data_IF_225841563743
#
_entry.id   IF_225841563743
#
_cell.length_a   1.000
_cell.length_b   1.000
_cell.length_c   1.000
_cell.angle_alpha   90.00
_cell.angle_beta   90.00
_cell.angle_gamma   90.00
#
_symmetry.space_group_name_H-M   'P 1'
#
loop_
_entity.id
_entity.type
_entity.pdbx_description
1 polymer ?
#
# COMPACT_ATOMS: atom_id res chain seq x y z
N UNK A 1 -9.52 13.38 -7.11
CA UNK A 1 -10.87 14.16 -6.97
C UNK A 1 -10.45 15.60 -7.52
N UNK A 2 -10.88 16.36 -8.77
CA UNK A 2 -10.20 17.51 -8.94
C UNK A 2 -10.85 18.78 -7.66
N UNK A 3 -10.18 19.61 -7.24
CA UNK A 3 -10.38 20.64 -6.00
C UNK A 3 -11.28 21.34 -6.64
N UNK A 4 -12.85 21.56 -6.54
CA UNK A 4 -13.54 22.39 -7.02
C UNK A 4 -13.05 24.20 -6.75
N UNK A 5 -12.84 24.69 -7.42
CA UNK A 5 -13.31 26.04 -7.35
C UNK A 5 -13.87 26.47 -6.53
N UNK A 6 -13.40 27.82 -5.99
CA UNK A 6 -14.41 28.29 -4.76
C UNK A 6 -15.26 29.04 -5.28
N UNK A 7 -15.62 29.55 -6.53
CA UNK A 7 -16.72 29.41 -7.41
C UNK A 7 -17.91 28.78 -7.94
N UNK A 8 -17.09 27.27 -7.96
CA UNK A 8 -17.95 26.03 -8.15
C UNK A 8 -18.37 25.56 -7.14
N UNK A 9 -17.97 26.15 -5.60
CA UNK A 9 -18.23 25.58 -4.40
C UNK A 9 -19.37 26.42 -4.21
N UNK A 10 -19.20 27.99 -4.30
CA UNK A 10 -20.81 28.96 -4.15
C UNK A 10 -21.75 28.90 -5.14
N UNK A 11 -21.24 28.56 -5.86
CA UNK A 11 -22.73 28.48 -6.90
C UNK A 11 -23.23 26.73 -6.82
N UNK A 12 -22.58 25.77 -5.62
CA UNK A 12 -23.08 24.53 -5.70
C UNK A 12 -24.25 24.68 -4.35
N UNK A 13 -23.53 25.92 -3.31
CA UNK A 13 -23.96 26.17 -1.77
C UNK A 13 -25.23 27.16 -2.65
N UNK A 14 -25.52 27.89 -3.65
CA UNK A 14 -26.87 28.52 -3.58
C UNK A 14 -28.02 27.95 -3.88
N UNK A 15 -27.78 26.47 -4.12
CA UNK A 15 -28.99 25.95 -4.35
C UNK A 15 -29.47 25.09 -2.97
N UNK A 16 -28.54 25.36 -2.03
CA UNK A 16 -28.87 25.00 -0.48
C UNK A 16 -29.76 26.77 0.09
N UNK A 17 -30.51 26.80 0.61
CA UNK A 17 -31.63 28.25 0.59
C UNK A 17 -30.95 28.60 2.11
N UNK A 18 -29.03 29.53 1.51
CA UNK A 18 -28.67 29.54 3.10
C UNK A 18 -29.00 30.78 2.67
N UNK A 19 -28.33 31.80 3.84
CA UNK A 19 -28.19 33.34 3.51
C UNK A 19 -26.66 33.53 3.08
N UNK A 20 -26.36 34.41 2.61
CA UNK A 20 -25.18 35.40 1.66
C UNK A 20 -24.18 35.40 3.11
N UNK A 21 -24.38 35.62 4.31
CA UNK A 21 -24.01 35.84 5.58
C UNK A 21 -23.39 34.28 5.85
N UNK A 22 -24.39 33.31 6.18
CA UNK A 22 -24.25 31.95 6.54
C UNK A 22 -23.29 31.25 5.60
N UNK A 23 -23.15 31.94 3.96
CA UNK A 23 -22.31 30.83 3.70
C UNK A 23 -20.65 31.52 4.04
N UNK A 24 -20.69 32.89 3.88
CA UNK A 24 -19.72 33.57 4.20
C UNK A 24 -18.78 32.96 5.32
N UNK A 25 -19.27 32.73 6.38
CA UNK A 25 -19.05 32.36 7.80
C UNK A 25 -19.16 30.47 7.74
N UNK A 26 -19.18 29.98 6.89
CA UNK A 26 -19.10 28.69 6.30
C UNK A 26 -17.71 28.41 5.69
N UNK A 27 -17.91 29.50 4.55
CA UNK A 27 -16.25 29.60 3.90
C UNK A 27 -15.11 29.64 4.73
N UNK A 28 -15.05 30.65 5.84
CA UNK A 28 -14.26 31.08 6.35
C UNK A 28 -13.80 29.95 7.35
N UNK A 29 -15.12 29.31 8.14
CA UNK A 29 -14.57 27.66 8.70
C UNK A 29 -13.96 26.44 7.76
N UNK A 30 -14.36 26.40 6.85
CA UNK A 30 -14.07 24.96 5.86
C UNK A 30 -12.39 25.82 5.54
N UNK A 31 -11.90 26.90 5.04
CA UNK A 31 -10.52 26.83 5.18
C UNK A 31 -9.79 26.96 5.88
N UNK A 32 -10.43 27.32 7.10
CA UNK A 32 -9.15 27.10 8.46
C UNK A 32 -8.30 26.06 8.46
N UNK A 33 -7.16 26.03 8.58
CA UNK A 33 -6.22 24.91 8.90
C UNK A 33 -4.91 25.12 9.30
N UNK A 34 -4.31 24.42 10.71
CA UNK A 34 -3.19 25.22 11.26
C UNK A 34 -3.10 24.37 11.90
N UNK A 35 -2.30 24.64 13.27
CA UNK A 35 -2.01 24.06 14.13
C UNK A 35 -3.54 23.94 15.26
N UNK A 36 -3.60 23.22 16.44
CA UNK A 36 -4.93 23.33 17.21
C UNK A 36 -4.61 24.64 17.85
N UNK A 37 -3.76 25.21 18.60
CA UNK A 37 -3.51 26.52 19.22
C UNK A 37 -3.95 27.43 18.05
N UNK A 38 -3.89 27.23 17.01
CA UNK A 38 -4.40 28.82 16.08
C UNK A 38 -5.95 28.62 15.33
N UNK A 39 -6.42 27.35 16.04
CA UNK A 39 -8.04 26.93 15.46
C UNK A 39 -8.83 27.36 16.52
N UNK A 40 -8.19 27.10 17.89
CA UNK A 40 -9.09 27.50 19.53
C UNK A 40 -9.65 28.76 19.22
N UNK A 41 -9.13 29.83 18.71
CA UNK A 41 -10.31 30.90 18.85
C UNK A 41 -11.77 30.93 17.94
N UNK A 42 -11.72 30.30 16.99
CA UNK A 42 -13.04 29.65 16.65
C UNK A 42 -13.86 28.97 16.62
N UNK A 43 -12.63 27.83 16.98
CA UNK A 43 -14.05 26.45 17.60
C UNK A 43 -14.55 27.40 18.85
N UNK A 44 -13.78 28.08 20.06
CA UNK A 44 -14.62 28.46 21.28
C UNK A 44 -15.34 29.31 21.06
N UNK A 45 -15.47 30.35 19.72
CA UNK A 45 -16.41 31.06 19.52
C UNK A 45 -17.59 30.06 18.87
N UNK A 46 -17.86 29.03 18.34
CA UNK A 46 -18.67 28.10 18.18
C UNK A 46 -19.29 27.65 19.39
N UNK A 47 -18.34 27.13 20.31
CA UNK A 47 -18.73 26.19 21.99
C UNK A 47 -19.56 27.88 22.54
N UNK A 48 -19.26 28.96 22.45
CA UNK A 48 -20.15 30.38 23.16
C UNK A 48 -21.11 30.38 22.17
N UNK A 49 -21.46 30.07 21.26
CA UNK A 49 -23.23 30.13 20.78
C UNK A 49 -24.27 29.71 21.83
N UNK A 50 -23.50 28.31 22.42
CA UNK A 50 -24.97 27.82 23.12
C UNK A 50 -25.64 26.88 22.92
N UNK A 51 -25.03 26.81 21.48
CA UNK A 51 -26.21 26.09 20.39
C UNK A 51 -26.56 24.00 21.09
N UNK A 52 -26.84 23.11 20.32
CA UNK A 52 -26.70 22.09 20.92
C UNK A 52 -25.79 21.42 20.42
N UNK A 53 -25.06 21.88 19.17
CA UNK A 53 -23.74 21.46 18.65
C UNK A 53 -22.78 21.93 19.56
N UNK A 54 -22.95 22.93 20.68
CA UNK A 54 -21.65 23.34 21.29
C UNK A 54 -21.67 21.96 21.97
N UNK A 55 -22.07 21.01 22.53
CA UNK A 55 -21.85 19.92 23.13
C UNK A 55 -21.15 18.72 22.28
N UNK A 56 -21.35 18.80 21.13
CA UNK A 56 -20.73 17.83 20.43
C UNK A 56 -19.58 18.50 19.39
N UNK A 57 -19.22 19.76 19.50
CA UNK A 57 -17.84 20.19 19.58
C UNK A 57 -17.33 19.94 20.22
N UNK A 58 -17.50 20.41 21.69
CA UNK A 58 -16.62 19.82 23.01
C UNK A 58 -15.67 18.72 22.80
N UNK A 59 -16.84 17.74 22.38
CA UNK A 59 -16.13 16.38 22.42
C UNK A 59 -15.19 16.54 21.45
N UNK A 60 -15.58 16.32 19.91
CA UNK A 60 -14.40 16.78 19.05
C UNK A 60 -13.25 17.35 19.21
N UNK A 61 -13.11 18.24 19.69
CA UNK A 61 -12.15 19.13 20.08
C UNK A 61 -11.57 18.60 21.29
N UNK A 62 -12.02 17.84 22.40
CA UNK A 62 -11.21 16.98 23.63
C UNK A 62 -10.48 15.33 22.52
N UNK A 63 -11.33 15.32 21.92
CA UNK A 63 -10.55 13.61 21.23
C UNK A 63 -9.39 14.19 20.41
N UNK A 64 -9.67 15.79 19.75
CA UNK A 64 -8.41 16.55 18.95
C UNK A 64 -7.71 16.57 20.14
N UNK A 65 -7.48 17.11 20.86
CA UNK A 65 -6.66 17.29 22.00
C UNK A 65 -5.54 16.51 21.98
N UNK A 66 -6.60 15.08 22.76
CA UNK A 66 -5.90 13.75 23.20
C UNK A 66 -5.37 13.56 22.18
N UNK A 67 -5.29 13.05 20.71
CA UNK A 67 -4.76 12.56 19.90
C UNK A 67 -3.47 13.51 19.03
N UNK A 68 -3.21 15.00 19.21
CA UNK A 68 -2.34 15.62 19.35
C UNK A 68 -1.15 15.63 20.20
N UNK A 69 -2.00 15.57 21.55
CA UNK A 69 -1.10 14.65 22.60
C UNK A 69 -0.05 13.25 22.66
N UNK A 70 -0.49 12.74 22.41
CA UNK A 70 -0.65 11.47 21.95
C UNK A 70 0.34 11.44 20.54
N UNK A 71 0.64 12.06 19.75
CA UNK A 71 1.42 12.01 18.63
C UNK A 71 2.57 12.74 18.97
N UNK A 72 2.36 13.56 20.01
CA UNK A 72 3.51 14.25 20.58
C UNK A 72 4.73 13.02 21.06
N UNK A 73 3.64 12.63 22.13
CA UNK A 73 4.41 11.60 23.44
C UNK A 73 4.98 10.11 22.35
N UNK A 74 4.47 9.96 21.24
CA UNK A 74 5.15 8.80 19.94
C UNK A 74 6.12 9.57 19.59
N UNK A 75 6.32 10.61 19.73
CA UNK A 75 7.50 11.29 18.74
C UNK A 75 7.52 11.16 17.47
N UNK A 76 6.28 11.59 16.96
CA UNK A 76 5.86 11.61 15.30
C UNK A 76 6.67 12.93 15.06
N UNK A 77 7.38 12.48 14.04
CA UNK A 77 8.54 13.90 13.44
C UNK A 77 7.52 14.55 12.55
N UNK A 78 6.37 13.65 11.49
CA UNK A 78 5.64 14.32 10.49
C UNK A 78 5.11 15.43 11.12
N UNK A 79 4.69 16.28 10.04
CA UNK A 79 3.87 17.47 10.34
C UNK A 79 2.68 16.97 10.42
N UNK A 80 1.87 17.72 11.39
CA UNK A 80 0.28 17.57 11.41
C UNK A 80 -0.51 18.39 11.60
N UNK A 81 -1.02 18.98 10.43
CA UNK A 81 -2.07 20.09 10.56
C UNK A 81 -3.65 19.63 10.61
N UNK A 82 -4.23 20.35 11.20
CA UNK A 82 -5.52 20.15 11.61
C UNK A 82 -6.25 20.83 10.20
N UNK A 83 -7.45 20.42 9.79
CA UNK A 83 -7.88 21.03 8.69
C UNK A 83 -9.53 20.83 9.37
N UNK A 84 -10.25 21.46 9.68
CA UNK A 84 -11.72 21.95 10.13
C UNK A 84 -12.59 21.76 8.59
N UNK A 85 -12.10 21.75 7.24
CA UNK A 85 -13.01 21.62 6.31
C UNK A 85 -12.67 20.15 5.87
N UNK A 86 -12.12 19.38 6.23
CA UNK A 86 -11.67 17.91 5.52
C UNK A 86 -12.86 17.30 5.38
N UNK A 87 -13.38 16.84 4.69
CA UNK A 87 -14.63 16.07 4.82
C UNK A 87 -14.09 14.39 3.84
N UNK A 88 -14.09 13.25 4.64
CA UNK A 88 -14.21 11.99 3.68
C UNK A 88 -15.22 11.01 3.99
N UNK A 89 -15.96 10.47 3.11
CA UNK A 89 -16.72 9.53 3.42
C UNK A 89 -17.39 9.35 4.39
N UNK A 90 -18.26 10.73 4.89
CA UNK A 90 -19.29 10.88 5.87
C UNK A 90 -20.34 10.07 6.47
N UNK A 91 -20.72 9.02 5.26
CA UNK A 91 -21.37 7.91 5.81
C UNK A 91 -21.28 7.07 6.64
N UNK A 92 -19.18 6.82 6.63
CA UNK A 92 -18.33 5.84 7.18
C UNK A 92 -18.30 6.24 8.85
N UNK A 93 -17.63 7.68 8.63
CA UNK A 93 -17.15 8.22 9.76
C UNK A 93 -17.88 8.98 10.96
N UNK A 94 -17.65 8.89 12.04
CA UNK A 94 -18.19 9.11 13.06
C UNK A 94 -17.85 10.04 14.01
N UNK A 95 -16.08 10.03 13.98
CA UNK A 95 -14.94 10.40 14.46
C UNK A 95 -13.81 11.15 14.23
N UNK A 96 -12.46 11.01 14.52
CA UNK A 96 -11.30 11.54 13.57
C UNK A 96 -11.25 10.92 12.54
N UNK A 97 -11.13 11.64 11.73
CA UNK A 97 -10.45 11.76 10.08
C UNK A 97 -9.38 12.26 10.05
N UNK A 98 -8.54 11.06 9.16
CA UNK A 98 -6.97 11.65 8.59
C UNK A 98 -6.45 11.45 7.32
N UNK A 99 -5.67 12.25 6.58
CA UNK A 99 -5.18 12.14 5.41
C UNK A 99 -3.70 11.82 5.60
N UNK A 100 -2.73 11.06 4.79
CA UNK A 100 -1.35 11.77 4.57
C UNK A 100 -1.20 11.85 3.15
N UNK A 101 -0.87 13.11 3.07
CA UNK A 101 -0.53 14.20 2.14
C UNK A 101 1.07 13.88 1.70
N UNK A 102 1.56 13.33 0.42
CA UNK A 102 2.96 13.84 -0.28
C UNK A 102 2.80 14.97 -0.93
N UNK A 103 4.05 15.66 -1.11
CA UNK A 103 4.00 16.46 -2.88
C UNK A 103 5.02 16.11 -3.23
N UNK A 104 4.55 16.10 -4.58
CA UNK A 104 5.33 14.69 -5.30
C UNK A 104 5.52 16.03 -7.17
N UNK A 105 6.68 16.24 -7.10
CA UNK A 105 6.94 16.96 -7.93
C UNK A 105 6.96 16.44 -9.24
N UNK A 106 6.15 17.10 -10.43
CA UNK A 106 5.95 16.55 -11.42
C UNK A 106 5.86 17.84 -12.09
N UNK A 107 6.91 17.65 -13.57
CA UNK A 107 6.80 18.51 -14.12
C UNK A 107 7.29 19.91 -13.89
N UNK A 108 7.63 20.43 -13.18
CA UNK A 108 8.15 21.22 -12.43
C UNK A 108 7.60 21.74 -11.13
N UNK A 109 6.14 21.30 -10.77
CA UNK A 109 5.50 21.61 -9.69
C UNK A 109 5.39 20.39 -8.99
N UNK A 110 5.07 20.86 -7.57
CA UNK A 110 4.86 20.23 -6.40
C UNK A 110 2.97 19.86 -6.52
N UNK A 111 2.69 18.36 -6.52
CA UNK A 111 1.48 18.60 -6.61
C UNK A 111 1.17 17.31 -5.13
N UNK A 112 0.47 18.33 -4.61
CA UNK A 112 -0.47 17.71 -3.50
C UNK A 112 -1.08 15.77 -3.76
N UNK A 113 -0.56 15.05 -3.19
CA UNK A 113 -1.08 14.08 -3.38
C UNK A 113 -1.67 13.08 -1.81
N UNK A 114 -2.75 12.49 -1.95
CA UNK A 114 -3.15 12.01 -0.88
C UNK A 114 -2.77 10.48 -0.70
N UNK A 115 -1.90 9.76 -0.51
CA UNK A 115 -1.21 8.64 -0.35
C UNK A 115 -1.86 7.60 0.63
N UNK A 116 -2.61 8.08 1.88
CA UNK A 116 -3.36 6.99 2.61
C UNK A 116 -4.40 8.19 3.14
N UNK A 117 -5.79 7.58 3.27
CA UNK A 117 -6.62 8.32 4.13
C UNK A 117 -7.24 7.33 5.29
N UNK A 118 -7.94 7.48 5.90
CA UNK A 118 -8.63 6.78 7.00
C UNK A 118 -9.69 7.53 8.66
N UNK A 119 -10.03 7.39 9.38
CA UNK A 119 -10.42 7.23 10.21
C UNK A 119 -11.45 6.52 11.42
N UNK A 120 -12.39 7.19 12.02
CA UNK A 120 -13.38 6.22 12.79
C UNK A 120 -14.32 6.04 12.62
N UNK A 121 -14.84 5.07 12.31
CA UNK A 121 -15.81 4.24 11.59
C UNK A 121 -16.67 3.50 12.51
N UNK A 122 -17.23 3.56 13.74
CA UNK A 122 -18.20 2.99 14.74
C UNK A 122 -19.17 2.92 14.14
N UNK A 123 -19.99 3.52 13.35
CA UNK A 123 -21.31 3.05 12.92
C UNK A 123 -21.41 2.42 11.45
N UNK A 124 -20.32 2.19 11.27
CA UNK A 124 -20.42 1.35 10.14
C UNK A 124 -20.89 0.03 10.93
N UNK A 125 -20.04 -0.71 11.41
CA UNK A 125 -20.06 -1.54 12.48
C UNK A 125 -21.60 -2.70 12.80
N UNK A 126 -22.47 -1.57 13.59
CA UNK A 126 -23.81 -1.98 13.48
C UNK A 126 -24.27 -2.78 12.53
N UNK A 127 -24.24 -2.19 11.42
CA UNK A 127 -24.85 -1.80 10.10
C UNK A 127 -24.84 -3.19 9.24
N UNK A 128 -23.62 -3.79 9.82
CA UNK A 128 -23.18 -5.19 9.26
C UNK A 128 -23.48 -6.31 10.50
N UNK A 129 -24.12 -5.95 11.43
CA UNK A 129 -24.01 -6.77 12.50
C UNK A 129 -25.00 -7.73 12.64
N UNK A 130 -24.77 -8.92 12.94
CA UNK A 130 -26.00 -10.57 12.42
C UNK A 130 -27.12 -10.27 13.57
N UNK A 131 -28.41 -10.54 13.41
CA UNK A 131 -29.26 -10.00 14.30
C UNK A 131 -29.17 -10.80 15.79
N UNK A 132 -28.36 -11.99 15.41
CA UNK A 132 -27.96 -12.83 17.23
C UNK A 132 -26.23 -12.11 17.67
N UNK A 133 -25.80 -11.08 17.04
CA UNK A 133 -24.94 -11.17 17.82
C UNK A 133 -24.81 -10.20 19.17
N UNK A 134 -24.79 -11.04 19.96
CA UNK A 134 -24.73 -10.58 21.09
C UNK A 134 -23.46 -9.88 22.08
N UNK A 135 -24.05 -9.06 23.00
CA UNK A 135 -22.36 -8.57 23.24
C UNK A 135 -22.26 -6.82 22.56
N UNK A 136 -20.90 -5.81 23.59
CA UNK A 136 -21.01 -4.64 22.86
C UNK A 136 -20.78 -4.69 21.56
N UNK A 137 -20.67 -3.20 20.91
CA UNK A 137 -20.45 -3.45 19.20
C UNK A 137 -19.20 -2.61 19.87
N UNK A 138 -18.01 -3.43 18.76
CA UNK A 138 -16.89 -2.94 18.83
C UNK A 138 -16.78 -1.51 18.45
N UNK A 139 -15.64 -0.77 18.70
CA UNK A 139 -14.70 0.99 18.28
C UNK A 139 -14.22 0.37 17.00
N UNK A 140 -14.01 0.66 15.70
CA UNK A 140 -12.65 1.01 15.08
C UNK A 140 -12.58 1.99 14.32
N UNK A 141 -11.23 1.96 13.74
CA UNK A 141 -10.52 3.04 13.31
C UNK A 141 -9.65 2.12 12.37
N UNK A 142 -9.24 2.92 10.88
CA UNK A 142 -8.50 2.26 9.66
C UNK A 142 -8.20 3.15 9.08
N UNK A 143 -7.04 2.61 8.18
CA UNK A 143 -6.76 3.52 6.91
C UNK A 143 -6.56 2.35 6.02
N UNK A 144 -6.71 3.16 4.84
CA UNK A 144 -6.13 3.19 3.06
C UNK A 144 -5.59 3.47 2.88
N UNK A 145 -3.96 2.48 1.94
CA UNK A 145 -3.12 2.62 1.53
C UNK A 145 -2.91 2.66 0.47
N UNK A 146 -2.88 3.87 -0.39
CA UNK A 146 -2.32 3.74 -2.17
C UNK A 146 -1.30 3.46 -2.59
N UNK A 147 -1.00 1.97 -2.38
CA UNK A 147 0.06 1.68 -3.13
C UNK A 147 0.68 1.92 -4.53
N UNK A 148 -0.25 2.34 -5.19
CA UNK A 148 -0.58 2.40 -6.88
C UNK A 148 0.21 4.03 -6.89
N UNK A 149 -0.34 4.85 -5.98
CA UNK A 149 0.32 6.03 -6.19
C UNK A 149 2.14 6.19 -5.47
N UNK A 150 1.83 6.00 -3.96
CA UNK A 150 3.40 5.20 -3.54
C UNK A 150 4.41 4.40 -4.80
N UNK A 151 3.94 3.67 -5.58
CA UNK A 151 4.76 3.07 -6.49
C UNK A 151 4.92 3.53 -7.40
N UNK A 152 4.32 4.47 -8.00
CA UNK A 152 4.53 5.61 -8.88
C UNK A 152 5.23 6.87 -8.65
N UNK A 153 4.87 6.96 -7.57
CA UNK A 153 5.77 8.09 -7.03
C UNK A 153 7.24 7.59 -6.83
N UNK A 154 7.57 6.29 -6.16
CA UNK A 154 9.10 6.04 -6.52
C UNK A 154 9.44 5.70 -7.44
N UNK A 155 8.88 5.39 -8.07
CA UNK A 155 9.75 5.04 -10.05
C UNK A 155 9.92 6.56 -10.36
N UNK A 156 9.25 7.20 -10.20
CA UNK A 156 9.30 8.73 -10.79
C UNK A 156 10.72 9.78 -9.76
N UNK A 157 10.76 9.02 -8.77
CA UNK A 157 12.38 9.46 -8.22
C UNK A 157 13.24 9.59 -9.04
N UNK A 158 13.98 10.73 -9.18
CA UNK A 158 15.65 11.11 -9.76
C UNK A 158 16.54 10.14 -9.33
N UNK A 159 16.71 9.71 -8.05
CA UNK A 159 17.37 8.71 -7.59
C UNK A 159 16.49 7.41 -7.22
N UNK A 160 16.63 6.05 -7.69
CA UNK A 160 15.96 4.67 -7.83
C UNK A 160 16.36 4.85 -6.60
N UNK A 161 15.34 4.23 -5.71
CA UNK A 161 15.80 3.30 -4.88
C UNK A 161 15.92 2.09 -4.30
N UNK A 162 17.23 1.49 -4.44
CA UNK A 162 17.55 0.34 -4.51
C UNK A 162 16.99 -0.14 -3.17
N UNK A 163 16.86 -1.70 -3.38
CA UNK A 163 16.64 -3.37 -2.38
C UNK A 163 17.32 -3.89 -2.98
N UNK A 164 18.79 -4.07 -2.14
CA UNK A 164 19.47 -4.79 -1.95
C UNK A 164 18.79 -6.19 -1.79
N UNK A 165 19.48 -7.11 -2.67
CA UNK A 165 18.70 -9.05 -2.16
C UNK A 165 19.52 -9.13 -1.28
N UNK A 166 20.70 -8.99 -0.44
CA UNK A 166 21.09 -8.97 0.68
C UNK A 166 21.80 -7.74 1.09
N UNK A 167 22.42 -8.17 2.30
CA UNK A 167 23.14 -6.98 2.93
C UNK A 167 24.87 -7.32 2.56
N UNK A 168 25.45 -8.45 2.56
CA UNK A 168 26.52 -9.20 1.99
C UNK A 168 26.82 -10.42 1.12
N UNK A 169 27.01 -10.51 0.44
CA UNK A 169 27.27 -11.75 -0.62
C UNK A 169 28.08 -12.81 -0.23
N UNK A 170 28.12 -13.59 -0.01
CA UNK A 170 29.34 -14.62 0.47
C UNK A 170 29.85 -15.49 -0.41
N UNK A 171 31.14 -15.38 -0.81
CA UNK A 171 31.62 -15.83 -2.14
C UNK A 171 32.52 -16.71 -1.50
N UNK A 172 32.71 -18.12 -2.12
CA UNK A 172 33.65 -19.18 -1.90
C UNK A 172 34.61 -19.34 -2.85
N UNK A 173 35.90 -19.30 -2.44
CA UNK A 173 37.09 -19.34 -3.17
C UNK A 173 37.66 -20.61 -3.42
N UNK A 174 37.26 -21.61 -4.07
CA UNK A 174 37.82 -22.44 -4.06
C UNK A 174 37.00 -24.09 -3.36
N UNK A 175 37.24 -24.86 -3.82
CA UNK A 175 35.96 -26.34 -3.48
C UNK A 175 35.97 -26.85 -1.87
N UNK A 176 37.16 -26.15 -0.92
CA UNK A 176 37.21 -26.88 0.31
C UNK A 176 36.72 -25.22 1.14
N UNK A 177 36.30 -24.09 0.15
CA UNK A 177 36.22 -23.03 1.38
C UNK A 177 34.76 -23.34 1.79
N UNK A 178 33.98 -23.86 1.18
CA UNK A 178 32.29 -24.40 1.08
C UNK A 178 31.86 -23.99 2.72
N UNK A 179 32.31 -24.89 3.20
CA UNK A 179 32.08 -25.12 4.30
C UNK A 179 32.03 -23.93 5.46
N UNK A 180 33.38 -23.28 4.95
CA UNK A 180 33.43 -22.17 6.09
C UNK A 180 32.70 -20.87 5.46
N UNK A 181 32.47 -20.92 3.97
CA UNK A 181 31.11 -19.96 3.90
C UNK A 181 30.22 -20.12 4.78
N UNK A 182 29.44 -21.50 4.27
CA UNK A 182 28.18 -21.65 5.28
C UNK A 182 28.14 -21.68 6.85
N UNK A 183 28.91 -21.60 7.34
CA UNK A 183 29.09 -21.23 8.76
C UNK A 183 29.32 -20.18 8.76
N UNK A 184 29.93 -18.68 7.94
CA UNK A 184 29.91 -17.78 8.51
C UNK A 184 28.84 -17.11 8.16
N UNK A 185 27.82 -17.42 6.82
CA UNK A 185 26.66 -16.91 6.53
C UNK A 185 26.01 -17.67 7.82
N UNK A 186 25.77 -18.63 8.96
CA UNK A 186 24.81 -19.14 9.40
C UNK A 186 25.16 -17.94 10.97
N UNK A 187 26.41 -18.22 11.05
CA UNK A 187 26.40 -16.61 11.81
C UNK A 187 26.05 -15.20 11.73
N UNK A 188 26.62 -14.89 10.67
CA UNK A 188 25.62 -13.35 9.91
C UNK A 188 24.30 -13.32 10.09
N UNK A 189 23.39 -14.55 9.86
CA UNK A 189 22.47 -14.77 9.71
C UNK A 189 21.60 -14.69 11.38
N UNK A 190 22.29 -15.41 12.13
CA UNK A 190 22.31 -15.31 13.57
C UNK A 190 22.07 -14.16 14.79
N UNK A 191 22.94 -12.80 13.55
CA UNK A 191 23.48 -11.60 14.10
C UNK A 191 22.62 -10.75 13.19
N UNK A 192 20.94 -11.56 12.42
CA UNK A 192 20.23 -10.47 11.74
C UNK A 192 20.49 -9.84 10.76
N UNK A 193 21.91 -10.26 9.63
CA UNK A 193 22.54 -9.33 8.55
C UNK A 193 21.59 -10.30 7.28
N UNK A 194 21.33 -10.16 6.54
CA UNK A 194 21.21 -10.77 5.37
C UNK A 194 21.94 -11.15 4.64
N UNK A 195 22.58 -12.30 4.05
CA UNK A 195 23.36 -12.93 3.88
C UNK A 195 23.29 -13.94 2.80
N UNK A 196 23.46 -13.85 1.52
CA UNK A 196 23.58 -15.35 0.42
C UNK A 196 25.03 -15.56 0.14
N UNK A 197 25.05 -16.82 -0.73
CA UNK A 197 26.05 -17.74 -0.48
C UNK A 197 26.14 -17.86 -1.99
N UNK A 198 26.99 -17.06 -3.24
CA UNK A 198 27.49 -17.50 -4.58
C UNK A 198 27.91 -19.11 -4.46
N UNK A 199 27.87 -19.78 -5.06
CA UNK A 199 27.96 -21.56 -5.17
C UNK A 199 29.14 -21.49 -6.25
N UNK A 200 29.34 -20.63 -7.56
CA UNK A 200 29.51 -20.68 -8.30
C UNK A 200 30.49 -19.66 -8.74
N UNK A 201 32.10 -19.62 -8.27
CA UNK A 201 33.22 -19.50 -8.24
C UNK A 201 33.74 -19.60 -9.28
N UNK A 202 33.07 -19.90 -10.68
CA UNK A 202 34.06 -20.18 -11.61
C UNK A 202 34.16 -18.72 -12.74
N UNK A 203 33.64 -17.49 -12.05
CA UNK A 203 33.50 -16.60 -12.84
C UNK A 203 34.03 -15.22 -12.14
N UNK A 204 35.15 -14.75 -13.60
CA UNK A 204 35.29 -13.51 -13.36
C UNK A 204 35.30 -12.54 -12.29
N UNK A 205 36.12 -11.86 -11.69
CA UNK A 205 36.19 -10.69 -10.76
C UNK A 205 35.17 -9.53 -11.30
N UNK A 206 35.65 -9.41 -13.11
CA UNK A 206 34.16 -8.58 -13.54
C UNK A 206 33.11 -9.12 -13.50
N UNK A 207 32.65 -10.57 -13.81
CA UNK A 207 31.26 -10.72 -13.52
C UNK A 207 30.75 -10.61 -12.11
N UNK A 208 31.57 -10.92 -11.07
CA UNK A 208 30.88 -10.73 -9.46
C UNK A 208 30.51 -9.22 -9.42
N UNK A 209 31.58 -8.39 -10.02
CA UNK A 209 31.28 -6.81 -9.82
C UNK A 209 29.69 -6.70 -10.27
N UNK A 210 29.51 -6.96 -12.03
CA UNK A 210 28.25 -6.86 -12.64
C UNK A 210 27.31 -7.62 -11.79
N UNK A 211 27.47 -8.79 -11.54
CA UNK A 211 25.98 -9.39 -10.55
C UNK A 211 26.31 -8.93 -8.88
N UNK A 212 27.33 -8.01 -8.79
CA UNK A 212 26.39 -7.10 -7.24
C UNK A 212 26.37 -6.12 -7.85
N UNK A 213 26.33 -5.75 -9.11
CA UNK A 213 25.43 -4.46 -9.46
C UNK A 213 23.88 -4.61 -9.95
N UNK A 214 24.10 -5.50 -10.55
CA UNK A 214 22.23 -6.06 -11.21
C UNK A 214 21.21 -6.16 -9.78
N UNK A 215 22.30 -6.95 -8.42
CA UNK A 215 21.44 -7.31 -7.35
C UNK A 215 21.52 -6.26 -6.43
N UNK A 216 21.85 -4.93 -6.75
CA UNK A 216 22.37 -3.97 -5.66
C UNK A 216 23.13 -4.60 -4.46
N UNK A 217 23.86 -4.91 -4.72
CA UNK A 217 24.76 -5.92 -3.41
C UNK A 217 26.04 -4.67 -3.13
N UNK A 218 26.22 -3.97 -1.82
CA UNK A 218 26.92 -3.06 -1.74
C UNK A 218 28.68 -4.03 -1.18
N UNK A 219 28.51 -5.22 -0.19
CA UNK A 219 29.41 -5.74 0.50
C UNK A 219 29.44 -7.20 -0.20
N UNK A 220 30.50 -7.35 -0.33
CA UNK A 220 31.64 -9.05 -0.65
C UNK A 220 31.90 -9.47 0.12
N UNK A 221 32.21 -10.88 0.29
CA UNK A 221 32.85 -11.78 1.36
C UNK A 221 33.63 -12.43 0.92
N UNK A 222 34.65 -12.29 0.27
CA UNK A 222 35.92 -13.74 -0.14
C UNK A 222 36.14 -14.72 0.26
N UNK A 223 35.83 -16.20 0.70
CA UNK A 223 36.27 -16.87 1.80
C UNK A 223 37.40 -17.91 0.98
N UNK A 224 38.48 -17.61 1.04
CA UNK A 224 39.72 -18.28 0.65
C UNK A 224 39.91 -19.41 1.42
N UNK A 225 40.38 -20.65 0.92
CA UNK A 225 41.56 -21.68 1.98
C UNK A 225 43.00 -20.96 1.91
N UNK A 226 43.12 -19.97 0.77
CA UNK A 226 44.77 -19.72 0.94
C UNK A 226 44.88 -18.71 2.29
N UNK A 227 44.08 -17.91 2.61
CA UNK A 227 43.82 -16.90 3.76
C UNK A 227 43.74 -17.23 4.86
N UNK A 228 43.73 -18.56 5.91
CA UNK A 228 43.49 -18.89 6.57
C UNK A 228 42.55 -18.86 7.46
N UNK A 229 42.28 -18.04 8.51
CA UNK A 229 41.42 -17.37 9.31
C UNK A 229 40.59 -16.24 8.78
N UNK A 230 40.94 -15.76 7.85
CA UNK A 230 40.83 -14.30 7.05
C UNK A 230 39.72 -14.19 6.07
N UNK A 231 38.80 -13.09 6.44
CA UNK A 231 38.14 -12.71 5.03
C UNK A 231 38.03 -11.16 4.33
N UNK A 232 38.49 -11.83 2.87
CA UNK A 232 38.31 -10.38 2.02
C UNK A 232 36.74 -9.62 1.91
N UNK A 233 36.62 -8.42 2.67
CA UNK A 233 35.39 -7.73 2.21
C UNK A 233 35.79 -7.06 1.11
N UNK A 234 35.40 -7.24 0.14
CA UNK A 234 34.90 -5.85 -0.74
C UNK A 234 33.86 -5.21 -0.62
N UNK A 235 33.92 -3.94 -0.52
CA UNK A 235 32.80 -2.77 -1.20
C UNK A 235 32.47 -2.26 -2.25
N UNK A 236 31.45 -1.97 -2.98
CA UNK A 236 31.92 -1.32 -4.03
C UNK A 236 31.01 -0.03 -3.69
N UNK A 237 30.97 1.04 -3.35
CA UNK A 237 30.47 2.18 -3.48
C UNK A 237 30.49 2.97 -4.77
N UNK A 238 29.22 3.85 -5.53
CA UNK A 238 29.69 4.95 -6.12
C UNK A 238 30.63 4.41 -7.37
N UNK A 239 31.48 3.97 -7.56
CA UNK A 239 32.37 3.41 -8.09
C UNK A 239 33.79 3.21 -7.94
N UNK A 240 34.12 3.50 -5.99
CA UNK A 240 35.10 2.89 -5.31
C UNK A 240 35.30 1.65 -4.67
N UNK A 241 35.86 0.91 -5.07
CA UNK A 241 36.14 -0.21 -4.60
C UNK A 241 37.26 -0.62 -3.67
N UNK A 242 36.87 -0.87 -2.31
CA UNK A 242 37.79 -1.31 -1.12
C UNK A 242 38.07 -2.42 -0.60
N UNK A 243 38.96 -2.65 -0.39
CA UNK A 243 38.99 -4.37 0.28
C UNK A 243 39.74 -4.31 1.27
N UNK A 244 39.15 -4.85 2.03
CA UNK A 244 39.96 -4.96 3.64
C UNK A 244 39.87 -6.35 3.85
N UNK A 245 40.66 -7.24 4.57
CA UNK A 245 41.17 -8.12 4.70
C UNK A 245 40.83 -8.03 6.73
N UNK A 246 39.76 -9.14 7.33
CA UNK A 246 38.90 -8.61 8.66
C UNK A 246 38.95 -10.58 8.58
N UNK A 247 39.62 -10.40 10.13
CA UNK A 247 39.10 -11.86 10.62
C UNK A 247 37.53 -12.33 10.96
N UNK A 248 37.14 -13.69 10.52
CA UNK A 248 36.49 -14.58 11.06
C UNK A 248 35.23 -14.26 11.77
N UNK A 249 35.74 -13.92 12.78
CA UNK A 249 35.38 -13.52 14.40
C UNK A 249 34.97 -12.15 14.58
N UNK A 250 35.33 -11.50 13.53
CA UNK A 250 35.17 -9.70 13.56
C UNK A 250 33.95 -8.94 12.61
N UNK A 251 34.05 -9.88 11.53
CA UNK A 251 33.47 -10.13 10.28
C UNK A 251 31.60 -9.49 10.35
N UNK A 252 31.36 -10.18 11.62
CA UNK A 252 30.06 -9.53 12.02
C UNK A 252 29.88 -8.46 12.10
N UNK A 253 30.74 -8.11 13.21
CA UNK A 253 30.75 -6.70 13.89
C UNK A 253 31.33 -5.45 13.05
N UNK A 254 32.24 -5.46 11.92
CA UNK A 254 33.00 -5.02 10.93
C UNK A 254 31.80 -4.55 10.20
N UNK A 255 30.77 -5.79 9.74
CA UNK A 255 29.49 -5.92 8.54
C UNK A 255 28.20 -5.13 9.00
N UNK A 256 27.97 -4.75 10.62
CA UNK A 256 27.29 -4.37 10.94
C UNK A 256 27.67 -2.68 11.81
N UNK A 257 28.45 -2.49 11.29
CA UNK A 257 29.42 -1.42 11.63
C UNK A 257 29.43 -0.45 10.36
N UNK A 258 29.59 -1.11 9.20
CA UNK A 258 29.36 -0.43 7.88
C UNK A 258 28.01 -0.38 7.72
N UNK A 259 27.31 -1.24 7.52
CA UNK A 259 25.80 -1.09 7.60
C UNK A 259 25.18 0.31 8.19
N UNK A 260 25.25 -0.02 9.40
CA UNK A 260 24.73 1.69 10.31
C UNK A 260 25.41 2.58 9.72
N UNK A 261 26.79 2.71 9.27
CA UNK A 261 26.88 3.87 8.73
C UNK A 261 26.52 4.73 7.26
N UNK A 262 26.41 3.50 6.50
CA UNK A 262 25.14 3.77 5.23
C UNK A 262 24.19 4.33 5.89
N UNK A 263 23.40 3.97 6.76
CA UNK A 263 21.51 4.03 6.85
C UNK A 263 21.72 6.02 7.36
N UNK A 264 22.94 6.32 8.24
CA UNK A 264 23.01 7.45 9.28
C UNK A 264 23.31 8.43 7.83
N UNK A 265 24.18 8.12 6.89
CA UNK A 265 24.40 8.91 5.72
C UNK A 265 23.40 9.43 4.53
N UNK A 266 22.15 8.65 4.57
CA UNK A 266 21.18 8.68 3.70
C UNK A 266 19.89 9.11 4.41
N UNK A 267 20.17 9.60 5.82
CA UNK A 267 19.24 10.12 6.61
C UNK A 267 19.48 12.00 6.21
N UNK A 268 20.80 12.08 6.50
CA UNK A 268 21.03 13.60 6.55
C UNK A 268 20.99 14.29 5.39
N UNK A 269 21.19 13.55 3.92
CA UNK A 269 21.02 14.15 2.83
C UNK A 269 19.45 14.44 2.58
N UNK A 270 18.47 14.44 3.36
CA UNK A 270 16.73 14.70 2.95
C UNK A 270 16.47 15.81 3.68
N UNK A 271 16.93 15.97 5.04
CA UNK A 271 16.86 17.16 5.72
C UNK A 271 16.96 18.39 5.44
N UNK A 272 17.88 18.46 4.07
CA UNK A 272 18.24 19.77 3.21
C UNK A 272 17.58 20.09 2.03
N UNK A 273 16.26 19.92 1.86
CA UNK A 273 16.04 19.78 0.43
C UNK A 273 14.33 20.89 0.62
N UNK A 274 14.05 20.82 2.00
CA UNK A 274 12.61 21.47 2.15
C UNK A 274 12.32 22.94 2.72
N UNK A 275 12.91 23.53 1.79
CA UNK A 275 12.89 25.26 2.22
C UNK A 275 12.24 25.75 0.40
N UNK A 276 10.93 25.57 -0.26
CA UNK A 276 9.98 26.18 -0.64
C UNK A 276 8.97 26.35 -0.55
N UNK A 277 8.97 28.09 -0.50
CA UNK A 277 7.74 28.93 -0.13
C UNK A 277 6.67 28.71 -0.74
N UNK A 278 5.47 28.36 -0.19
CA UNK A 278 4.02 28.87 -0.33
C UNK A 278 3.86 29.85 -1.58
N UNK A 279 3.87 30.26 -3.27
CA UNK A 279 3.32 31.20 -3.72
C UNK A 279 1.55 30.77 -4.44
N UNK A 280 0.56 31.53 -4.14
CA UNK A 280 -0.53 31.34 -4.69
C UNK A 280 -0.61 31.81 -6.03
N UNK A 281 -1.10 31.16 -7.11
CA UNK A 281 -1.66 31.45 -8.54
C UNK A 281 -2.40 31.39 -9.42
N UNK A 282 -3.38 31.69 -9.19
CA UNK A 282 -4.82 31.09 -10.04
C UNK A 282 -4.39 31.25 -11.88
N UNK A 283 -4.84 30.33 -11.94
CA UNK A 283 -5.05 29.66 -13.85
C UNK A 283 -5.93 28.39 -14.31
N UNK A 284 -6.89 28.86 -14.62
CA UNK A 284 -7.74 28.24 -16.09
C UNK A 284 -6.95 26.66 -16.29
N UNK A 285 -7.90 25.92 -16.41
CA UNK A 285 -8.65 25.80 -18.21
C UNK A 285 -8.37 23.86 -17.85
N UNK A 286 -10.05 23.74 -18.70
CA UNK A 286 -10.55 22.52 -19.50
C UNK A 286 -10.46 21.43 -19.40
N UNK A 287 -11.62 20.46 -18.78
CA UNK A 287 -12.57 19.07 -18.93
C UNK A 287 -11.54 18.48 -19.44
N UNK A 288 -11.58 17.10 -19.33
CA UNK A 288 -11.88 15.69 -19.74
C UNK A 288 -12.93 14.84 -18.96
N UNK A 289 -13.91 14.60 -19.20
CA UNK A 289 -14.34 13.95 -18.06
C UNK A 289 -14.19 12.26 -18.27
N UNK A 290 -13.97 11.61 -17.28
CA UNK A 290 -13.87 10.14 -17.24
C UNK A 290 -15.01 9.40 -15.49
N UNK A 291 -16.22 9.49 -15.65
CA UNK A 291 -16.88 8.53 -14.48
C UNK A 291 -16.07 7.49 -14.18
N UNK A 292 -16.12 7.32 -12.66
CA UNK A 292 -16.44 5.80 -12.24
C UNK A 292 -16.92 5.99 -10.91
N UNK A 293 -17.96 4.69 -11.30
CA UNK A 293 -18.97 4.21 -9.85
C UNK A 293 -18.09 3.63 -8.53
N UNK A 294 -18.56 3.73 -7.88
CA UNK A 294 -18.36 2.90 -6.39
C UNK A 294 -18.65 1.32 -6.45
N UNK A 295 -18.06 0.39 -5.66
CA UNK A 295 -18.26 -0.16 -4.48
C UNK A 295 -17.71 -1.67 -4.22
N UNK A 296 -16.86 -1.95 -3.21
CA UNK A 296 -16.18 -3.39 -2.40
C UNK A 296 -17.48 -4.30 -2.68
N UNK A 297 -17.07 -5.33 -2.20
CA UNK A 297 -15.70 -6.37 -1.63
C UNK A 297 -15.37 -7.51 -2.33
N UNK A 298 -14.43 -8.48 -2.22
CA UNK A 298 -14.01 -8.93 -1.28
C UNK A 298 -12.67 -10.21 -1.77
N UNK A 299 -11.50 -9.85 -1.23
CA UNK A 299 -10.50 -10.94 -1.62
C UNK A 299 -10.21 -12.11 -0.57
N UNK A 300 -10.10 -13.19 -1.35
CA UNK A 300 -9.40 -14.54 -0.54
C UNK A 300 -8.50 -15.31 -1.51
N UNK A 301 -7.79 -15.95 -1.60
CA UNK A 301 -6.47 -15.47 -1.48
C UNK A 301 -5.62 -16.35 -3.17
N UNK A 302 -4.74 -15.90 -3.78
CA UNK A 302 -4.50 -16.55 -5.12
C UNK A 302 -3.19 -17.09 -5.06
N UNK A 303 -3.20 -18.84 -5.34
CA UNK A 303 -2.18 -19.91 -5.57
C UNK A 303 -2.13 -19.69 -7.29
N UNK A 304 -0.73 -19.61 -7.65
CA UNK A 304 -0.32 -19.66 -8.80
C UNK A 304 -0.22 -21.29 -9.43
N UNK A 305 -0.10 -21.47 -10.60
CA UNK A 305 0.72 -21.31 -11.47
C UNK A 305 0.81 -22.17 -12.65
N UNK A 306 1.24 -21.17 -13.82
CA UNK A 306 2.00 -21.91 -15.17
C UNK A 306 1.14 -22.90 -16.43
N UNK A 307 1.56 -22.44 -17.23
CA UNK A 307 0.48 -22.45 -18.86
C UNK A 307 0.98 -23.85 -19.24
N UNK A 308 -0.45 -24.37 -19.92
CA UNK A 308 -0.02 -25.98 -20.45
C UNK A 308 0.85 -26.47 -21.47
N UNK A 309 1.21 -25.39 -22.03
CA UNK A 309 2.44 -25.58 -22.92
C UNK A 309 3.42 -26.52 -22.97
N UNK A 310 3.96 -26.37 -21.37
CA UNK A 310 5.22 -27.09 -21.59
C UNK A 310 5.06 -28.79 -20.58
N UNK A 311 3.48 -29.40 -20.58
CA UNK A 311 3.10 -30.77 -19.96
C UNK A 311 2.92 -31.98 -21.03
N UNK A 312 3.68 -32.91 -20.58
CA UNK A 312 3.92 -34.03 -21.07
C UNK A 312 2.65 -34.66 -21.87
N UNK A 313 2.55 -34.88 -22.76
CA UNK A 313 1.23 -35.73 -23.40
C UNK A 313 0.26 -36.52 -22.29
N UNK A 314 0.77 -37.11 -21.23
CA UNK A 314 0.38 -37.89 -20.71
C UNK A 314 -0.39 -37.57 -19.48
N UNK A 315 -0.38 -36.24 -19.39
CA UNK A 315 -0.47 -35.82 -18.11
C UNK A 315 -1.71 -34.50 -18.90
N UNK A 316 -1.42 -33.87 -19.97
CA UNK A 316 -3.01 -33.37 -20.71
C UNK A 316 -4.07 -34.24 -20.51
N UNK A 317 -3.72 -35.54 -21.46
CA UNK A 317 -5.10 -36.76 -21.24
C UNK A 317 -5.68 -36.98 -19.62
N UNK A 318 -5.01 -36.95 -18.84
CA UNK A 318 -5.56 -36.84 -17.53
C UNK A 318 -6.57 -35.52 -17.22
N UNK A 319 -5.74 -34.37 -17.26
CA UNK A 319 -6.99 -33.38 -17.07
C UNK A 319 -7.83 -33.07 -17.93
N UNK A 320 -7.65 -33.60 -19.30
CA UNK A 320 -9.09 -33.82 -20.04
C UNK A 320 -10.26 -34.63 -19.68
N UNK A 321 -9.71 -36.29 -19.31
CA UNK A 321 -10.42 -36.60 -18.63
C UNK A 321 -11.16 -36.51 -17.28
N UNK A 322 -10.70 -35.55 -16.74
CA UNK A 322 -11.23 -35.28 -15.34
C UNK A 322 -11.94 -33.78 -15.62
N UNK A 323 -12.06 -32.74 -16.74
CA UNK A 323 -12.93 -31.66 -17.36
C UNK A 323 -14.03 -32.42 -18.29
N UNK A 324 -14.09 -33.40 -18.64
CA UNK A 324 -15.08 -34.32 -19.03
C UNK A 324 -16.45 -34.67 -18.18
N UNK A 325 -15.63 -34.94 -16.76
CA UNK A 325 -16.64 -35.12 -16.19
C UNK A 325 -16.68 -34.09 -15.33
N UNK A 326 -16.35 -32.55 -15.05
CA UNK A 326 -16.85 -31.48 -14.49
C UNK A 326 -17.97 -31.29 -15.23
N UNK A 327 -17.46 -31.24 -16.64
CA UNK A 327 -18.87 -30.33 -17.38
C UNK A 327 -20.04 -31.66 -17.90
N UNK A 328 -19.89 -32.53 -17.54
CA UNK A 328 -21.23 -33.23 -16.98
C UNK A 328 -21.76 -33.47 -16.05
N UNK A 329 -20.62 -32.69 -14.94
CA UNK A 329 -21.57 -32.56 -13.49
C UNK A 329 -22.24 -31.14 -14.20
N UNK A 330 -21.70 -30.18 -14.27
CA UNK A 330 -22.20 -28.95 -14.49
C UNK A 330 -23.28 -29.04 -15.05
N UNK A 331 -23.70 -29.44 -16.56
CA UNK A 331 -24.88 -30.21 -17.09
C UNK A 331 -26.25 -30.73 -16.56
N UNK A 332 -24.96 -31.54 -15.54
CA UNK A 332 -26.69 -32.42 -14.86
C UNK A 332 -27.33 -31.52 -13.86
N UNK A 333 -26.29 -30.58 -13.33
CA UNK A 333 -26.91 -29.68 -12.01
C UNK A 333 -27.45 -28.31 -12.49
N UNK A 334 -27.23 -27.77 -13.86
CA UNK A 334 -28.08 -26.94 -14.44
C UNK A 334 -29.87 -27.04 -14.80
N UNK A 335 -29.88 -28.95 -15.74
CA UNK A 335 -30.87 -29.44 -15.91
C UNK A 335 -31.79 -29.63 -14.45
N UNK A 336 -31.11 -29.98 -13.15
CA UNK A 336 -31.97 -29.87 -12.09
C UNK A 336 -32.87 -28.42 -11.20
N UNK A 337 -31.22 -27.59 -11.90
CA UNK A 337 -31.83 -26.07 -11.12
C UNK A 337 -33.28 -25.61 -12.21
N UNK A 338 -33.02 -25.81 -13.21
CA UNK A 338 -34.27 -25.47 -14.54
C UNK A 338 -35.04 -26.22 -14.45
N UNK A 339 -35.47 -27.47 -13.51
CA UNK A 339 -36.68 -27.86 -13.81
C UNK A 339 -37.41 -27.65 -12.44
N UNK A 340 -36.90 -27.03 -11.37
CA UNK A 340 -37.12 -26.34 -9.83
C UNK A 340 -37.55 -25.23 -10.01
N UNK A 341 -37.60 -24.20 -11.21
CA UNK A 341 -37.92 -22.99 -10.96
C UNK A 341 -38.65 -22.76 -12.14
N UNK A 342 -39.40 -21.96 -11.85
CA UNK A 342 -40.93 -20.89 -13.11
C UNK A 342 -40.30 -20.40 -14.19
N UNK A 343 -38.92 -19.17 -14.17
CA UNK A 343 -37.93 -18.73 -15.03
C UNK A 343 -37.17 -19.18 -15.62
N UNK A 344 -37.65 -20.06 -16.23
CA UNK A 344 -36.26 -21.11 -17.06
C UNK A 344 -35.61 -20.52 -18.50
N UNK A 345 -36.28 -19.64 -19.11
CA UNK A 345 -35.34 -18.55 -19.96
C UNK A 345 -33.86 -17.89 -19.44
N UNK A 346 -34.46 -17.35 -18.54
CA UNK A 346 -33.48 -16.21 -18.18
C UNK A 346 -32.45 -16.88 -17.54
N UNK A 347 -32.85 -17.99 -16.42
CA UNK A 347 -31.80 -18.90 -15.58
C UNK A 347 -30.65 -19.67 -16.95
N UNK A 348 -31.44 -19.98 -18.16
CA UNK A 348 -30.50 -20.76 -18.80
C UNK A 348 -29.32 -19.87 -19.95
N UNK A 349 -29.94 -18.78 -20.32
CA UNK A 349 -29.06 -17.58 -20.48
C UNK A 349 -27.31 -17.57 -20.16
N UNK A 350 -28.14 -17.19 -18.42
CA UNK A 350 -26.95 -17.20 -17.43
C UNK A 350 -26.17 -18.37 -17.14
N UNK A 351 -26.69 -19.84 -17.58
CA UNK A 351 -25.55 -21.25 -17.20
C UNK A 351 -25.19 -21.48 -18.95
N UNK A 352 -25.75 -20.73 -19.65
CA UNK A 352 -24.70 -20.63 -20.82
C UNK A 352 -23.23 -19.83 -20.63
N UNK A 353 -23.68 -18.84 -20.21
CA UNK A 353 -22.78 -17.90 -19.87
C UNK A 353 -21.72 -18.44 -18.67
N UNK A 354 -22.25 -18.98 -17.67
CA UNK A 354 -21.25 -19.66 -17.02
C UNK A 354 -20.34 -20.90 -17.54
N UNK A 355 -20.89 -21.42 -18.37
CA UNK A 355 -20.29 -22.44 -19.25
C UNK A 355 -19.22 -21.93 -19.94
N UNK A 356 -19.39 -20.74 -20.54
CA UNK A 356 -18.53 -20.29 -21.68
C UNK A 356 -17.47 -19.95 -20.57
N UNK A 357 -17.72 -19.60 -19.61
CA UNK A 357 -16.31 -18.36 -18.88
C UNK A 357 -15.74 -19.63 -17.84
N UNK A 358 -16.21 -20.75 -17.40
CA UNK A 358 -15.40 -21.80 -16.72
C UNK A 358 -14.86 -22.76 -17.27
N UNK A 359 -15.98 -23.35 -18.33
CA UNK A 359 -15.91 -24.48 -19.20
C UNK A 359 -14.84 -24.21 -20.20
N UNK A 360 -15.09 -23.54 -21.01
CA UNK A 360 -14.49 -23.20 -22.57
C UNK A 360 -13.24 -22.26 -22.14
N UNK A 361 -13.38 -21.08 -21.77
CA UNK A 361 -11.89 -20.44 -21.25
C UNK A 361 -10.90 -20.70 -19.77
N UNK A 362 -11.45 -21.74 -19.10
CA UNK A 362 -10.49 -22.48 -18.14
C UNK A 362 -10.40 -21.24 -17.24
N UNK A 363 -11.28 -20.18 -16.86
CA UNK A 363 -11.36 -19.55 -15.63
C UNK A 363 -12.05 -19.45 -14.59
N UNK A 364 -11.38 -19.22 -13.43
CA UNK A 364 -12.10 -19.57 -12.24
C UNK A 364 -12.67 -18.84 -11.11
N UNK A 365 -14.12 -18.63 -11.44
CA UNK A 365 -15.01 -17.45 -11.45
C UNK A 365 -15.92 -18.04 -10.68
N UNK A 366 -16.45 -16.94 -9.60
CA UNK A 366 -17.91 -17.13 -8.66
C UNK A 366 -19.12 -15.99 -9.46
N UNK A 367 -20.12 -17.08 -9.12
CA UNK A 367 -21.25 -16.32 -9.64
C UNK A 367 -22.13 -16.82 -8.47
N UNK A 368 -23.05 -15.20 -8.38
CA UNK A 368 -23.90 -14.81 -7.27
C UNK A 368 -25.29 -14.13 -8.23
N UNK A 369 -25.89 -15.13 -8.24
CA UNK A 369 -27.44 -14.97 -8.54
C UNK A 369 -28.85 -14.29 -7.71
N UNK A 370 -29.61 -13.58 -7.67
CA UNK A 370 -30.70 -13.23 -6.82
C UNK A 370 -32.13 -13.99 -7.32
N UNK A 371 -32.74 -14.48 -7.07
CA UNK A 371 -33.84 -15.31 -7.28
C UNK A 371 -35.03 -14.14 -7.37
N UNK A 372 -34.77 -13.38 -6.38
CA UNK A 372 -36.23 -12.54 -6.44
C UNK A 372 -35.99 -11.24 -7.25
N UNK A 373 -35.06 -11.02 -7.77
CA UNK A 373 -35.07 -9.44 -8.59
C UNK A 373 -34.54 -9.85 -10.19
N UNK A 374 -34.21 -11.22 -10.11
CA UNK A 374 -33.69 -11.57 -11.88
C UNK A 374 -32.41 -11.37 -11.97
N UNK A 375 -31.53 -10.98 -11.01
CA UNK A 375 -30.28 -10.66 -12.12
C UNK A 375 -28.89 -11.25 -11.39
N UNK A 376 -28.02 -11.47 -11.35
CA UNK A 376 -26.85 -12.22 -11.49
C UNK A 376 -25.62 -11.34 -11.63
N UNK A 377 -24.16 -11.31 -10.97
CA UNK A 377 -23.06 -10.83 -10.83
C UNK A 377 -22.05 -12.13 -10.73
N UNK A 378 -21.15 -11.20 -11.38
CA UNK A 378 -19.86 -12.83 -11.71
C UNK A 378 -18.33 -12.07 -11.33
N UNK A 379 -17.62 -12.76 -10.36
CA UNK A 379 -16.49 -12.52 -9.52
C UNK A 379 -15.14 -13.16 -10.11
N UNK A 380 -14.79 -12.85 -10.74
CA UNK A 380 -13.52 -13.13 -11.03
C UNK A 380 -12.50 -13.56 -10.12
#
# INVERSE_FOLDING_TARGET
TEKLTRREVEAKFCNLSLSSNSLCRLYKFIEQKGDLQDLMPTINSLIKQKTGIAQLVKYGLKDLEDVVGLLKKLGIKLQVLINLGLVYKVQQHNGIIFQFVAFIKRRQRAVPEILAAGGRYDLLIPQFRGPQALGPVPTAIGVSIAIDKISAAVLNMEEPVTISSCDLLVVSVGQMSMSRAINLTQKLWTAGITAEIMYDWSQSQEELQEYCRHHEITYVALVSDKEGSHVKVKSFEKERQTEKRVLETELVDHVLQKLRTKVGDERNGRDASDNLAVQNLKGSFSNASGLFEIHGATVVPIVSVLAPEKLSASTRRRYETQWDADEQAFNTTVKQLLSRLPKQRYLKLVCDEIYNIKVEKKVSVLFLYSYRDDYYRILF
#
